data_IF_894152240007
#
_entry.id   IF_894152240007
#
_cell.length_a   1.000
_cell.length_b   1.000
_cell.length_c   1.000
_cell.angle_alpha   90.00
_cell.angle_beta   90.00
_cell.angle_gamma   90.00
#
_symmetry.space_group_name_H-M   'P 1'
#
loop_
_entity.id
_entity.type
_entity.pdbx_description
1 polymer ?
#
# COMPACT_ATOMS: atom_id res chain seq x y z
N UNK A 1 7.84 9.60 -25.82
CA UNK A 1 7.80 8.86 -24.20
C UNK A 1 7.04 9.57 -23.35
N UNK A 2 6.18 9.10 -22.96
CA UNK A 2 5.44 9.91 -21.33
C UNK A 2 5.76 9.57 -20.42
N UNK A 3 6.44 10.14 -19.36
CA UNK A 3 6.68 9.88 -18.09
C UNK A 3 5.55 10.35 -16.64
N UNK A 4 5.02 8.85 -16.32
CA UNK A 4 4.08 9.48 -15.17
C UNK A 4 5.01 9.74 -13.72
N UNK A 5 5.17 10.82 -13.18
CA UNK A 5 5.65 10.28 -11.52
C UNK A 5 4.69 10.15 -10.47
N UNK A 6 4.84 9.67 -9.88
CA UNK A 6 3.72 9.21 -8.47
C UNK A 6 4.66 9.07 -7.31
N UNK A 7 3.76 9.76 -6.66
CA UNK A 7 3.92 10.04 -4.94
C UNK A 7 3.22 9.50 -4.19
N UNK A 8 3.21 8.59 -3.31
CA UNK A 8 2.80 8.20 -2.25
C UNK A 8 2.56 9.27 -1.31
N UNK A 9 1.58 9.12 -0.83
CA UNK A 9 1.94 10.52 0.28
C UNK A 9 0.94 9.77 1.55
N UNK A 10 0.17 9.28 1.57
CA UNK A 10 0.11 8.21 3.07
C UNK A 10 -0.37 6.92 2.53
N UNK A 11 -0.53 6.09 3.81
CA UNK A 11 -0.93 5.11 3.75
C UNK A 11 -1.73 4.67 5.19
N UNK A 12 -2.90 4.22 5.12
CA UNK A 12 -3.87 3.69 6.38
C UNK A 12 -4.54 2.34 6.89
N UNK A 13 -4.23 2.12 7.73
CA UNK A 13 -5.12 0.58 7.95
C UNK A 13 -6.76 1.42 8.00
N UNK A 14 -7.13 0.73 6.79
CA UNK A 14 -8.80 0.77 6.58
C UNK A 14 -9.52 -0.08 7.82
N UNK A 15 -9.20 -1.78 7.17
CA UNK A 15 -9.65 -2.48 8.31
C UNK A 15 -8.41 -3.95 8.29
N UNK A 16 -8.67 -5.05 9.58
CA UNK A 16 -7.67 -6.08 8.86
C UNK A 16 -8.90 -6.82 9.86
N UNK A 17 -8.14 -8.58 9.57
CA UNK A 17 -8.44 -9.49 10.26
C UNK A 17 -7.33 -10.30 10.70
N UNK A 18 -7.36 -10.85 12.29
CA UNK A 18 -6.45 -10.79 12.83
C UNK A 18 -6.59 -12.62 12.70
N UNK A 19 -7.54 -13.34 12.04
CA UNK A 19 -7.71 -14.39 12.54
C UNK A 19 -6.92 -14.86 10.41
N UNK A 20 -7.21 -13.99 9.69
CA UNK A 20 -6.58 -14.08 8.32
C UNK A 20 -5.27 -13.67 7.90
N UNK A 21 -4.91 -12.77 9.78
CA UNK A 21 -3.40 -12.08 9.02
C UNK A 21 -3.00 -11.31 7.83
N UNK A 22 -4.60 -10.59 7.65
CA UNK A 22 -4.61 -9.69 6.68
C UNK A 22 -4.97 -8.36 7.05
N UNK A 23 -4.99 -7.52 6.29
CA UNK A 23 -5.18 -5.57 6.57
C UNK A 23 -5.59 -5.21 4.88
N UNK A 24 -6.64 -4.54 5.03
CA UNK A 24 -6.97 -3.59 4.22
C UNK A 24 -6.32 -2.24 4.11
N UNK A 25 -5.53 -1.65 3.15
CA UNK A 25 -4.91 -0.33 2.90
C UNK A 25 -5.45 0.58 2.23
N UNK A 26 -5.59 1.82 2.74
CA UNK A 26 -6.28 2.99 2.12
C UNK A 26 -4.90 3.77 1.88
N UNK A 27 -4.26 3.72 0.04
CA UNK A 27 -3.26 3.89 -0.06
C UNK A 27 -3.50 5.24 -0.76
N UNK A 28 -2.65 6.70 -0.25
CA UNK A 28 -3.06 8.50 -0.72
C UNK A 28 -2.26 7.94 -1.96
N UNK A 29 -2.14 9.00 -3.19
CA UNK A 29 -0.95 8.63 -4.03
C UNK A 29 -1.41 10.10 -5.07
N UNK A 30 -0.36 10.79 -5.67
CA UNK A 30 -0.38 11.81 -6.70
C UNK A 30 0.22 11.47 -7.75
N UNK A 31 -0.24 11.42 -8.92
CA UNK A 31 0.28 11.51 -10.22
C UNK A 31 0.20 12.42 -10.82
N UNK A 32 -0.27 13.68 -11.12
CA UNK A 32 -0.91 14.81 -11.32
C UNK A 32 -2.22 15.25 -10.81
N UNK A 33 -2.75 14.36 -10.20
CA UNK A 33 -4.68 13.79 -9.41
C UNK A 33 -4.47 13.53 -8.26
N UNK A 34 -5.00 13.89 -7.22
CA UNK A 34 -4.80 13.28 -5.89
C UNK A 34 -5.81 11.51 -5.96
N UNK A 35 -5.17 10.80 -5.70
CA UNK A 35 -6.02 9.78 -5.98
C UNK A 35 -6.07 8.54 -4.79
N UNK A 36 -6.61 7.65 -4.60
CA UNK A 36 -7.47 6.66 -3.09
C UNK A 36 -7.37 5.46 -4.14
N UNK A 37 -6.58 4.45 -3.56
CA UNK A 37 -6.70 2.46 -3.83
C UNK A 37 -6.84 2.41 -2.44
N UNK A 38 -7.83 1.39 -2.57
CA UNK A 38 -7.97 0.03 -1.55
C UNK A 38 -7.51 -1.33 -1.61
N UNK A 39 -6.47 -1.54 -0.96
CA UNK A 39 -5.49 -2.49 -1.29
C UNK A 39 -6.06 -3.61 -0.25
N UNK A 40 -6.36 -4.87 -0.22
CA UNK A 40 -6.11 -6.48 0.69
C UNK A 40 -4.93 -6.90 0.29
N UNK A 41 -3.99 -6.98 1.63
CA UNK A 41 -3.14 -7.62 1.56
C UNK A 41 -2.54 -8.71 3.07
N UNK A 42 -2.28 -9.82 2.72
CA UNK A 42 -1.45 -10.79 3.68
C UNK A 42 -0.26 -9.93 4.03
N UNK A 43 0.21 -9.70 5.20
CA UNK A 43 1.02 -9.11 6.35
C UNK A 43 2.29 -10.08 6.94
N UNK A 44 2.18 -11.35 6.14
CA UNK A 44 3.23 -12.07 6.34
C UNK A 44 4.59 -11.52 6.10
N UNK A 45 5.13 -10.84 5.48
CA UNK A 45 6.42 -10.23 5.10
C UNK A 45 6.64 -9.34 4.38
N UNK A 46 6.30 -8.06 5.40
CA UNK A 46 6.40 -6.73 5.06
C UNK A 46 7.19 -6.09 4.33
N UNK A 47 8.29 -6.57 3.88
CA UNK A 47 9.46 -5.98 2.74
C UNK A 47 9.29 -6.51 1.31
N UNK A 48 8.37 -7.68 0.77
CA UNK A 48 7.49 -8.39 -0.31
C UNK A 48 6.63 -7.67 -0.25
N UNK A 49 5.51 -7.49 0.43
CA UNK A 49 4.33 -6.79 -0.06
C UNK A 49 4.36 -5.14 0.06
N UNK A 50 5.74 -4.27 0.61
CA UNK A 50 5.76 -3.06 0.39
C UNK A 50 6.55 -3.19 -1.37
N UNK A 51 7.39 -3.73 -1.61
CA UNK A 51 7.74 -4.06 -2.60
C UNK A 51 6.43 -4.24 -3.81
N UNK A 52 6.08 -5.45 -3.59
CA UNK A 52 4.30 -5.53 -4.67
C UNK A 52 3.00 -4.52 -4.78
N UNK A 53 3.20 -3.90 -3.62
CA UNK A 53 2.70 -2.08 -3.71
C UNK A 53 2.82 -1.75 -4.53
N UNK A 54 4.19 -1.27 -4.79
CA UNK A 54 5.08 -0.03 -5.92
C UNK A 54 4.75 -0.68 -7.07
N UNK A 55 5.01 -2.02 -7.42
CA UNK A 55 4.95 -2.84 -8.26
C UNK A 55 3.66 -2.50 -9.03
N UNK A 56 2.32 -2.82 -8.04
CA UNK A 56 1.32 -3.02 -8.81
C UNK A 56 0.74 -1.52 -9.05
N UNK A 57 1.07 -0.75 -8.09
CA UNK A 57 0.96 0.99 -8.43
C UNK A 57 1.27 1.50 -10.06
N UNK A 58 2.76 0.81 -9.89
CA UNK A 58 3.63 1.29 -11.51
C UNK A 58 2.76 0.56 -12.32
N UNK A 59 1.79 -0.72 -12.23
CA UNK A 59 1.50 -1.58 -13.48
C UNK A 59 -0.05 -0.97 -13.57
N UNK A 60 -0.57 -0.62 -12.44
CA UNK A 60 -1.95 0.18 -12.86
C UNK A 60 -1.59 1.36 -13.61
N UNK A 61 -1.09 2.64 -13.05
CA UNK A 61 -0.67 3.68 -13.67
C UNK A 61 -0.05 3.69 -15.28
N UNK A 62 0.53 2.78 -15.74
CA UNK A 62 0.78 2.00 -16.98
C UNK A 62 -0.56 1.84 -17.80
N UNK A 63 -1.43 1.13 -17.49
CA UNK A 63 -2.58 0.24 -17.91
C UNK A 63 -3.43 1.40 -17.75
N UNK A 64 -3.64 2.42 -16.44
CA UNK A 64 -4.69 3.32 -17.19
C UNK A 64 -4.19 4.77 -18.11
N UNK A 65 -2.57 4.47 -18.33
CA UNK A 65 -2.38 5.28 -19.40
C UNK A 65 -1.59 5.24 -21.01
N UNK A 66 -2.14 3.55 -21.17
CA UNK A 66 -2.01 3.22 -22.49
C UNK A 66 -3.13 3.18 -22.96
N UNK A 67 -3.45 4.11 -24.26
CA UNK A 67 -4.80 4.06 -24.80
C UNK A 67 -4.28 3.18 -26.19
N UNK A 68 -4.98 2.35 -26.36
CA UNK A 68 -5.34 1.36 -27.07
C UNK A 68 -6.31 1.73 -28.57
N UNK A 69 -5.16 1.71 -29.40
CA UNK A 69 -5.89 2.58 -30.47
C UNK A 69 -6.01 1.66 -31.69
N UNK A 70 -5.32 0.74 -31.56
CA UNK A 70 -5.70 -0.34 -32.78
C UNK A 70 -4.37 -0.16 -34.08
N UNK A 71 -3.54 1.05 -34.13
CA UNK A 71 -2.72 1.24 -34.88
C UNK A 71 -1.29 1.63 -34.38
N UNK A 72 -1.21 1.75 -33.43
CA UNK A 72 -0.14 1.75 -32.55
C UNK A 72 0.80 0.74 -31.21
N UNK A 73 1.12 -0.25 -31.85
CA UNK A 73 1.97 -1.08 -31.64
C UNK A 73 3.41 -0.34 -30.83
N UNK A 74 3.43 1.13 -31.03
CA UNK A 74 4.91 1.69 -30.70
C UNK A 74 4.67 3.03 -29.71
N UNK A 75 3.41 3.51 -30.50
CA UNK A 75 3.57 5.08 -29.38
C UNK A 75 3.51 5.33 -28.00
N UNK A 76 3.44 4.00 -27.23
CA UNK A 76 2.79 4.54 -25.79
C UNK A 76 3.85 3.53 -24.97
N UNK A 77 5.18 4.10 -25.07
CA UNK A 77 6.11 3.78 -24.31
C UNK A 77 5.84 5.14 -22.77
N UNK A 78 4.81 4.59 -21.62
CA UNK A 78 4.47 4.89 -21.07
C UNK A 78 5.50 4.45 -19.91
N UNK A 79 6.24 5.44 -19.13
CA UNK A 79 7.07 4.38 -18.29
C UNK A 79 7.03 5.34 -16.30
N UNK A 80 6.43 4.60 -15.55
CA UNK A 80 6.31 5.27 -14.42
C UNK A 80 7.12 5.12 -13.64
N UNK A 81 7.17 6.28 -12.66
CA UNK A 81 8.77 6.73 -11.66
C UNK A 81 7.88 6.94 -10.32
N UNK A 82 8.23 6.04 -9.83
CA UNK A 82 7.90 6.67 -8.06
C UNK A 82 8.64 7.55 -7.44
N UNK A 83 8.35 8.53 -6.90
CA UNK A 83 9.25 9.86 -6.30
C UNK A 83 9.69 8.59 -4.94
N UNK A 84 11.27 8.49 -4.42
CA UNK A 84 11.53 8.41 -3.26
C UNK A 84 11.60 6.74 -3.06
N UNK A 85 10.84 6.07 -4.20
CA UNK A 85 10.81 4.89 -4.11
C UNK A 85 11.72 4.13 -3.21
N UNK A 86 12.72 3.70 -3.13
CA UNK A 86 13.68 3.42 -1.68
C UNK A 86 13.78 3.58 -0.40
N UNK A 87 13.56 4.81 -0.59
CA UNK A 87 13.14 5.35 0.96
C UNK A 87 11.86 5.05 1.61
N UNK A 88 10.67 5.10 0.66
CA UNK A 88 9.12 5.12 1.02
C UNK A 88 8.85 3.65 1.32
N UNK A 89 9.53 2.41 0.02
CA UNK A 89 9.48 1.01 0.54
C UNK A 89 10.01 0.52 1.63
N UNK A 90 11.10 1.45 1.81
CA UNK A 90 11.01 1.03 3.82
C UNK A 90 10.45 1.29 4.75
N UNK A 91 10.08 2.94 4.76
CA UNK A 91 9.23 3.09 5.78
C UNK A 91 7.73 2.25 5.65
N UNK A 92 7.17 2.24 4.91
CA UNK A 92 6.49 1.11 4.40
C UNK A 92 6.20 -0.33 4.76
N UNK A 93 7.24 -0.88 4.58
CA UNK A 93 7.84 -2.17 5.06
C UNK A 93 7.64 -1.84 6.39
N UNK A 94 8.70 -0.74 7.30
CA UNK A 94 8.54 -0.68 8.81
C UNK A 94 6.61 -0.41 9.16
N UNK A 95 6.32 0.17 8.28
CA UNK A 95 4.74 0.60 9.08
C UNK A 95 4.37 -0.79 8.54
N UNK A 96 3.97 -1.94 8.01
CA UNK A 96 3.51 -3.39 7.56
C UNK A 96 4.25 -4.06 8.79
N UNK A 97 5.39 -4.24 9.40
CA UNK A 97 5.87 -4.71 10.15
C UNK A 97 4.75 -4.19 11.75
N UNK A 98 4.77 -3.14 11.74
CA UNK A 98 4.34 -2.72 13.02
C UNK A 98 2.84 -3.05 13.20
N UNK A 99 1.98 -3.08 12.03
CA UNK A 99 0.78 -3.50 12.11
C UNK A 99 0.52 -5.17 12.45
N UNK A 100 1.57 -5.87 11.99
CA UNK A 100 2.20 -7.58 11.90
C UNK A 100 2.12 -7.52 13.38
N UNK A 101 3.01 -6.95 13.82
CA UNK A 101 3.53 -7.64 15.53
C UNK A 101 1.61 -6.89 16.65
N UNK A 102 1.35 -5.48 16.28
CA UNK A 102 -0.09 -5.55 16.70
C UNK A 102 -1.38 -6.49 16.97
N UNK A 103 -1.13 -6.98 15.42
CA UNK A 103 -1.91 -7.85 14.78
C UNK A 103 -1.67 -9.85 15.88
N UNK A 104 -0.40 -9.53 15.59
CA UNK A 104 0.18 -10.94 16.64
C UNK A 104 0.08 -10.57 17.87
N UNK A 105 0.26 -9.51 18.50
CA UNK A 105 -0.84 -9.76 20.15
C UNK A 105 -2.05 -9.59 20.41
N UNK A 106 -2.91 -8.95 19.61
CA UNK A 106 -4.83 -9.37 19.45
C UNK A 106 -4.62 -11.14 19.30
N UNK A 107 -3.69 -11.63 18.40
CA UNK A 107 -4.34 -13.18 18.35
C UNK A 107 -3.79 -13.97 19.30
N UNK A 108 -2.48 -13.54 20.19
CA UNK A 108 -2.27 -14.22 21.55
C UNK A 108 -2.58 -13.84 22.99
N UNK A 109 -3.52 -12.60 22.70
CA UNK A 109 -4.02 -12.58 24.24
C UNK A 109 -5.41 -13.10 24.56
N UNK A 110 -5.44 -13.70 25.40
CA UNK A 110 -6.10 -14.46 26.12
C UNK A 110 -7.29 -13.58 27.12
N UNK A 111 -7.04 -12.45 27.28
CA UNK A 111 -8.09 -11.59 28.29
C UNK A 111 -8.49 -10.47 26.96
N UNK A 112 -9.64 -10.09 27.25
CA UNK A 112 -10.23 -9.37 26.79
C UNK A 112 -9.80 -7.20 26.85
N UNK A 113 -9.53 -7.18 28.11
CA UNK A 113 -8.76 -6.48 28.81
C UNK A 113 -7.65 -5.76 27.96
N UNK A 114 -7.74 -4.29 26.80
CA UNK A 114 -7.12 -3.93 26.05
C UNK A 114 -6.39 -4.91 24.69
N UNK A 115 -7.75 -5.69 24.62
CA UNK A 115 -7.86 -5.91 23.02
C UNK A 115 -8.90 -5.00 22.21
N UNK A 116 -9.74 -4.22 22.89
CA UNK A 116 -10.13 -2.96 22.35
C UNK A 116 -9.50 -2.06 22.12
N UNK A 117 -8.18 -1.41 22.91
CA UNK A 117 -7.32 -0.56 22.71
C UNK A 117 -6.78 -1.27 21.50
N UNK A 118 -6.26 -2.37 21.52
CA UNK A 118 -5.12 -2.50 20.36
C UNK A 118 -5.61 -2.66 18.76
N UNK A 119 -7.28 -2.74 19.06
CA UNK A 119 -8.38 -2.61 17.73
C UNK A 119 -8.08 -1.06 17.42
N UNK A 120 -8.64 -0.53 18.24
CA UNK A 120 -8.54 1.02 17.89
C UNK A 120 -6.87 1.65 17.55
N UNK A 121 -5.77 1.51 18.80
CA UNK A 121 -4.65 1.74 17.85
C UNK A 121 -4.35 1.22 16.42
N UNK A 122 -4.42 0.18 15.95
CA UNK A 122 -4.50 0.11 14.50
C UNK A 122 -5.37 0.64 13.71
N UNK A 123 -6.30 0.57 13.81
CA UNK A 123 -7.09 1.49 13.26
C UNK A 123 -6.63 3.33 13.15
N UNK A 124 -6.32 3.54 13.70
CA UNK A 124 -5.84 4.93 13.58
C UNK A 124 -4.60 4.73 13.17
N UNK A 125 -3.63 3.66 13.06
CA UNK A 125 -2.28 3.41 11.68
C UNK A 125 -2.41 3.96 10.58
N UNK A 126 -1.41 4.94 10.53
CA UNK A 126 -0.80 5.30 9.22
C UNK A 126 0.50 6.20 9.08
N UNK A 127 0.75 5.89 7.86
CA UNK A 127 2.41 6.43 7.55
C UNK A 127 2.47 7.62 6.68
N UNK A 128 2.81 8.53 6.89
CA UNK A 128 2.89 9.65 5.56
C UNK A 128 4.46 9.34 4.81
N UNK A 129 4.55 9.80 3.67
CA UNK A 129 5.45 9.26 2.68
C UNK A 129 5.75 10.79 2.08
#
# INVERSE_FOLDING_TARGET
>A
MKIINVKIKKMKVSSFSARDYSVELAIDFNDGADKQIMRHTVIDYPEMVAEHIFNDLKKMEKNINIKFDGTSVLDSYVNVVMQNEDEDKKKVAKFLQNVSEKINKIKNKRVVEGYINLIKEINLMKVEL
#
